data_IF_904115632415
#
_entry.id   IF_904115632415
#
_cell.length_a   1.000
_cell.length_b   1.000
_cell.length_c   1.000
_cell.angle_alpha   90.00
_cell.angle_beta   90.00
_cell.angle_gamma   90.00
#
_symmetry.space_group_name_H-M   'P 1'
#
loop_
_entity.id
_entity.type
_entity.pdbx_description
1 polymer ?
#
# COMPACT_ATOMS: atom_id res chain seq x y z
N UNK A 1 -1.32 20.46 26.83
CA UNK A 1 -0.71 19.20 26.69
C UNK A 1 -0.55 19.12 25.23
N UNK A 2 0.65 19.33 24.25
CA UNK A 2 0.74 19.43 23.28
C UNK A 2 -0.17 18.03 22.53
N UNK A 3 -1.16 18.04 21.66
CA UNK A 3 -1.23 17.38 20.67
C UNK A 3 -0.54 16.85 19.92
N UNK A 4 0.12 16.66 19.70
CA UNK A 4 1.36 16.05 19.19
C UNK A 4 1.37 14.89 18.10
N UNK A 5 0.73 15.23 16.75
CA UNK A 5 0.35 14.53 15.85
C UNK A 5 1.49 13.37 15.34
N UNK A 6 1.42 12.34 15.98
CA UNK A 6 1.94 11.28 16.01
C UNK A 6 2.29 10.91 14.30
N UNK A 7 2.90 11.01 13.64
CA UNK A 7 3.11 10.45 11.99
C UNK A 7 4.14 9.37 12.20
N UNK A 8 3.82 8.62 11.47
CA UNK A 8 4.92 7.32 11.51
C UNK A 8 5.79 7.36 10.51
N UNK A 9 7.16 7.09 10.79
CA UNK A 9 8.07 7.74 9.64
C UNK A 9 8.16 6.65 8.50
N UNK A 10 7.75 5.48 9.10
CA UNK A 10 7.32 4.28 7.76
C UNK A 10 5.57 3.96 7.63
N UNK A 11 5.19 3.87 6.52
CA UNK A 11 4.06 2.85 6.03
C UNK A 11 3.75 1.71 5.58
N UNK A 12 3.70 0.39 5.65
CA UNK A 12 3.24 -0.62 5.15
C UNK A 12 2.10 -0.99 4.83
N UNK A 13 1.73 -0.98 3.69
CA UNK A 13 0.38 -1.68 3.02
C UNK A 13 0.23 -2.62 2.68
N UNK A 14 -0.71 -3.79 3.16
CA UNK A 14 -0.33 -5.14 3.02
C UNK A 14 -1.99 -5.56 2.79
N UNK A 15 -1.91 -5.56 1.61
CA UNK A 15 -3.21 -6.60 1.49
C UNK A 15 -3.13 -8.09 -0.21
N UNK A 16 -3.95 -8.92 -0.13
CA UNK A 16 -4.01 -9.82 -1.32
C UNK A 16 -3.88 -9.51 -2.72
N UNK A 17 -4.30 -8.13 -2.68
CA UNK A 17 -4.24 -7.42 -4.10
C UNK A 17 -3.42 -6.25 -4.43
N UNK A 18 -2.15 -6.09 -3.72
CA UNK A 18 -1.34 -5.65 -3.92
C UNK A 18 -0.28 -6.58 -5.61
N UNK A 19 -0.55 -5.73 -6.26
CA UNK A 19 0.20 -6.11 -7.51
C UNK A 19 -0.98 -7.41 -7.92
N UNK A 20 -2.02 -8.10 -7.48
CA UNK A 20 -2.83 -9.14 -8.06
C UNK A 20 -4.10 -8.17 -8.39
N UNK A 21 -4.32 -8.48 -9.09
CA UNK A 21 -5.92 -8.18 -9.80
C UNK A 21 -7.11 -8.94 -9.19
N UNK A 22 -7.60 -9.09 -8.14
CA UNK A 22 -8.64 -9.72 -7.67
C UNK A 22 -9.81 -9.73 -7.75
N UNK A 23 -10.26 -8.63 -7.08
CA UNK A 23 -11.17 -7.56 -7.39
C UNK A 23 -11.14 -6.05 -7.07
N UNK A 24 -11.90 -5.28 -5.94
CA UNK A 24 -12.01 -3.60 -5.95
C UNK A 24 -10.58 -3.12 -5.08
N UNK A 25 -10.05 -4.15 -3.90
CA UNK A 25 -9.44 -3.09 -3.77
C UNK A 25 -8.03 -3.09 -4.11
N UNK A 26 -7.66 -4.00 -5.39
CA UNK A 26 -6.61 -3.08 -5.77
C UNK A 26 -6.79 -1.90 -6.47
N UNK A 27 -8.02 -1.57 -7.03
CA UNK A 27 -8.00 -0.36 -7.95
C UNK A 27 -8.19 0.71 -6.51
N UNK A 28 -8.64 0.06 -4.98
CA UNK A 28 -8.46 1.34 -3.83
C UNK A 28 -6.85 1.66 -3.51
N UNK A 29 -6.58 0.69 -3.63
CA UNK A 29 -5.15 0.91 -3.32
C UNK A 29 -4.13 1.52 -4.93
N UNK A 30 -4.55 1.19 -5.75
CA UNK A 30 -3.68 1.92 -6.79
C UNK A 30 -3.80 3.33 -7.01
N UNK A 31 -5.70 3.73 -7.04
CA UNK A 31 -6.35 5.06 -6.79
C UNK A 31 -5.57 6.00 -5.70
N UNK A 32 -5.59 5.40 -4.38
CA UNK A 32 -4.92 5.67 -3.03
C UNK A 32 -3.54 6.00 -3.06
N UNK A 33 -2.66 5.07 -4.05
CA UNK A 33 -0.92 5.01 -3.73
C UNK A 33 -0.28 6.55 -4.13
N UNK A 34 -1.42 7.22 -5.34
CA UNK A 34 -0.55 8.53 -5.44
C UNK A 34 -0.87 9.69 -4.53
N UNK A 35 -1.97 9.67 -3.71
CA UNK A 35 -2.25 10.50 -2.44
C UNK A 35 -1.03 9.85 -1.20
N UNK A 36 -0.95 8.89 -1.27
CA UNK A 36 -0.16 8.56 -0.37
C UNK A 36 1.48 8.79 -0.21
N UNK A 37 1.74 8.56 -1.53
CA UNK A 37 3.44 8.59 -1.57
C UNK A 37 3.32 10.41 -1.65
N UNK A 38 2.65 11.12 -2.30
CA UNK A 38 2.56 12.28 -1.91
C UNK A 38 2.84 12.59 -0.09
N UNK A 39 2.66 12.13 0.45
CA UNK A 39 2.65 12.37 2.10
C UNK A 39 3.86 11.70 3.04
N UNK A 40 4.12 10.48 2.30
CA UNK A 40 4.91 9.67 2.63
C UNK A 40 6.47 9.37 1.83
N UNK A 41 6.50 9.85 0.37
CA UNK A 41 7.23 9.72 -0.32
C UNK A 41 7.71 8.15 -0.54
N UNK A 42 9.23 8.00 -0.29
CA UNK A 42 9.53 6.89 -0.35
C UNK A 42 9.48 5.79 0.77
N UNK A 43 8.56 6.89 1.82
CA UNK A 43 8.76 5.80 3.14
C UNK A 43 7.21 4.82 3.00
N UNK A 44 6.54 5.16 1.78
CA UNK A 44 5.03 4.27 1.73
C UNK A 44 5.63 3.11 0.80
N UNK A 45 5.31 1.33 1.39
CA UNK A 45 5.84 0.24 1.13
C UNK A 45 4.62 -0.44 0.76
N UNK A 46 4.11 -0.80 -0.13
CA UNK A 46 3.14 -1.86 -0.54
C UNK A 46 3.46 -3.84 -0.33
N UNK A 47 2.84 -4.69 0.77
CA UNK A 47 3.21 -5.49 0.20
C UNK A 47 2.42 -7.08 0.04
N UNK A 48 2.41 -7.50 -0.98
CA UNK A 48 1.53 -8.48 -1.45
C UNK A 48 2.11 -9.88 -1.39
N UNK A 49 1.41 -10.75 -1.60
CA UNK A 49 2.02 -11.76 -2.18
C UNK A 49 2.58 -11.96 -3.65
N UNK A 50 3.55 -13.10 -3.56
CA UNK A 50 4.53 -13.04 -4.73
C UNK A 50 3.76 -14.27 -5.15
N UNK A 51 3.06 -13.80 -6.30
CA UNK A 51 2.38 -14.46 -7.18
C UNK A 51 3.41 -15.50 -8.76
N UNK A 52 4.53 -16.81 -7.74
CA UNK A 52 4.61 -17.29 -9.26
C UNK A 52 3.50 -17.94 -9.50
N UNK A 53 3.45 -17.38 -10.90
CA UNK A 53 2.95 -18.16 -12.07
C UNK A 53 2.93 -19.58 -12.66
N UNK A 54 3.25 -20.38 -11.20
CA UNK A 54 3.11 -21.80 -12.02
C UNK A 54 1.76 -22.32 -12.33
N UNK A 55 1.74 -22.50 -13.27
CA UNK A 55 0.37 -23.22 -14.21
C UNK A 55 -0.81 -22.74 -14.28
N UNK A 56 -0.54 -21.76 -15.42
CA UNK A 56 -1.95 -22.20 -16.25
C UNK A 56 -1.38 -21.85 -18.00
#
# INVERSE_FOLDING_TARGET
>A
MSNAKLAPDFLFEVSWEVCNKVGGIHTVISTKAQTVTRKFGDRYMTVGPDLSHEGV
#
